data_IF_297903680192
#
_entry.id   IF_297903680192
#
_cell.length_a   1.000
_cell.length_b   1.000
_cell.length_c   1.000
_cell.angle_alpha   90.00
_cell.angle_beta   90.00
_cell.angle_gamma   90.00
#
_symmetry.space_group_name_H-M   'P 1'
#
loop_
_entity.id
_entity.type
_entity.pdbx_description
1 polymer ?
#
# COMPACT_ATOMS: atom_id res chain seq x y z
N UNK A 1 -15.37 29.39 -31.88
CA UNK A 1 -14.49 29.15 -30.25
C UNK A 1 -14.72 27.75 -30.14
N UNK A 2 -14.31 26.63 -30.18
CA UNK A 2 -14.88 25.30 -30.17
C UNK A 2 -14.31 25.18 -28.61
N UNK A 3 -15.35 24.72 -28.05
CA UNK A 3 -15.52 24.10 -26.47
C UNK A 3 -14.50 22.37 -26.96
N UNK A 4 -13.41 22.74 -26.69
CA UNK A 4 -12.85 21.54 -26.25
C UNK A 4 -13.96 20.04 -25.71
N UNK A 5 -14.55 19.65 -25.67
CA UNK A 5 -15.10 18.22 -24.59
C UNK A 5 -14.10 17.85 -24.12
N UNK A 6 -13.82 18.74 -22.68
CA UNK A 6 -12.94 17.35 -22.16
C UNK A 6 -13.74 15.94 -21.80
N UNK A 7 -13.37 15.29 -22.46
CA UNK A 7 -14.08 13.58 -21.86
C UNK A 7 -13.60 13.60 -20.42
N UNK A 8 -14.32 12.88 -19.71
CA UNK A 8 -13.79 12.89 -18.20
C UNK A 8 -12.92 11.90 -18.42
N UNK A 9 -11.89 12.06 -17.59
CA UNK A 9 -10.27 11.08 -17.41
C UNK A 9 -11.33 9.92 -16.70
N UNK A 10 -10.83 8.82 -16.92
CA UNK A 10 -11.68 7.32 -16.35
C UNK A 10 -10.42 7.22 -15.57
N UNK A 11 -10.51 6.74 -14.26
CA UNK A 11 -9.51 6.34 -13.67
C UNK A 11 -9.59 4.70 -12.92
N UNK A 12 -8.70 4.19 -12.99
CA UNK A 12 -8.37 3.06 -12.93
C UNK A 12 -7.91 2.30 -11.22
N UNK A 13 -8.75 1.50 -10.76
CA UNK A 13 -8.44 1.72 -9.25
C UNK A 13 -8.06 0.16 -9.32
N UNK A 14 -7.12 -0.55 -8.23
CA UNK A 14 -6.72 -1.25 -7.60
C UNK A 14 -7.79 -1.46 -6.25
N UNK A 15 -7.67 -3.26 -6.02
CA UNK A 15 -8.11 -3.36 -4.85
C UNK A 15 -7.54 -4.52 -4.23
N UNK A 16 -6.69 -3.90 -3.07
CA UNK A 16 -5.90 -5.30 -1.99
C UNK A 16 -7.19 -5.46 -0.32
N UNK A 17 -7.45 -6.56 -0.57
CA UNK A 17 -8.20 -6.77 0.90
C UNK A 17 -7.88 -8.65 1.03
N UNK A 18 -7.55 -8.80 2.07
CA UNK A 18 -7.53 -10.07 2.60
C UNK A 18 -8.85 -10.83 2.79
N UNK A 19 -9.97 -9.86 2.95
CA UNK A 19 -11.29 -10.90 2.73
C UNK A 19 -11.98 -10.38 1.50
N UNK A 20 -12.32 -11.12 0.97
CA UNK A 20 -13.41 -11.45 -0.40
C UNK A 20 -14.07 -10.79 -0.26
N UNK A 21 -15.27 -10.55 0.91
CA UNK A 21 -16.19 -9.83 1.02
C UNK A 21 -16.37 -8.52 1.09
N UNK A 22 -14.55 -7.98 1.52
CA UNK A 22 -14.68 -6.69 1.76
C UNK A 22 -14.62 -6.14 0.47
N UNK A 23 -13.93 -6.80 -1.04
CA UNK A 23 -13.38 -6.63 -2.15
C UNK A 23 -14.64 -6.08 -3.03
N UNK A 24 -15.84 -6.68 -2.66
CA UNK A 24 -16.56 -7.08 -3.00
C UNK A 24 -17.75 -5.76 -3.03
N UNK A 25 -17.74 -5.27 -1.34
CA UNK A 25 -17.98 -4.72 -1.29
C UNK A 25 -17.35 -3.10 -1.38
N UNK A 26 -16.62 -2.85 -1.62
CA UNK A 26 -15.36 -1.56 -1.98
C UNK A 26 -15.45 -1.44 -3.43
N UNK A 27 -15.69 -2.99 -4.41
CA UNK A 27 -16.04 -2.73 -5.71
C UNK A 27 -17.39 -2.32 -6.30
N UNK A 28 -18.65 -2.70 -5.61
CA UNK A 28 -19.79 -2.05 -5.72
C UNK A 28 -19.55 -0.52 -5.43
N UNK A 29 -19.05 -0.01 -3.93
CA UNK A 29 -19.61 1.01 -4.04
C UNK A 29 -18.66 1.85 -4.81
N UNK A 30 -17.36 1.45 -5.36
CA UNK A 30 -16.51 2.10 -6.57
C UNK A 30 -17.58 2.58 -8.36
N UNK A 31 -18.11 1.02 -8.04
CA UNK A 31 -19.41 1.02 -9.16
C UNK A 31 -20.37 2.27 -9.09
N UNK A 32 -21.19 2.14 -7.94
CA UNK A 32 -22.46 2.91 -8.05
C UNK A 32 -22.05 3.95 -7.48
N UNK A 33 -20.91 4.66 -7.05
CA UNK A 33 -20.67 5.93 -6.37
C UNK A 33 -19.60 6.74 -6.93
N UNK A 34 -18.56 6.25 -8.07
CA UNK A 34 -17.43 7.36 -8.70
C UNK A 34 -17.51 6.50 -10.29
N UNK A 35 -18.24 7.59 -10.91
CA UNK A 35 -18.97 6.97 -12.19
C UNK A 35 -17.48 7.70 -13.23
N UNK A 36 -16.65 7.97 -12.92
CA UNK A 36 -15.25 7.99 -13.37
C UNK A 36 -14.04 7.27 -13.05
N UNK A 37 -14.57 5.95 -12.33
CA UNK A 37 -13.63 5.12 -11.92
C UNK A 37 -14.15 4.08 -12.34
N UNK A 38 -13.47 2.51 -12.40
CA UNK A 38 -13.77 1.05 -12.53
C UNK A 38 -12.92 0.20 -11.33
N UNK A 39 -12.39 -0.73 -11.14
CA UNK A 39 -12.08 -1.32 -10.17
C UNK A 39 -11.22 -2.20 -11.68
N UNK A 40 -9.86 -2.50 -11.73
CA UNK A 40 -9.14 -3.37 -12.69
C UNK A 40 -8.39 -3.91 -12.02
N UNK A 41 -8.27 -4.33 -11.30
CA UNK A 41 -7.97 -5.82 -10.51
C UNK A 41 -7.93 -5.89 -8.77
N UNK A 42 -8.11 -7.08 -8.54
CA UNK A 42 -8.04 -7.10 -6.86
C UNK A 42 -7.15 -7.92 -6.64
N UNK A 43 -6.52 -8.15 -5.07
CA UNK A 43 -5.34 -8.61 -4.68
C UNK A 43 -5.97 -9.08 -3.65
N UNK A 44 -5.66 -10.26 -2.96
CA UNK A 44 -5.83 -10.98 -1.29
C UNK A 44 -5.10 -10.99 -0.57
N UNK A 45 -3.74 -10.67 -1.06
CA UNK A 45 -2.05 -10.46 -0.04
C UNK A 45 -1.73 -8.96 -0.76
N UNK A 46 -0.95 -8.77 0.01
CA UNK A 46 0.45 -7.37 -0.12
C UNK A 46 1.35 -7.89 -0.96
N UNK A 47 1.59 -9.39 -1.01
CA UNK A 47 3.00 -9.98 -2.21
C UNK A 47 2.07 -10.15 -3.38
N UNK A 48 0.59 -10.77 -3.61
CA UNK A 48 -0.01 -10.40 -4.60
C UNK A 48 -0.01 -9.05 -5.08
N UNK A 49 -0.64 -7.95 -4.62
CA UNK A 49 -0.37 -6.50 -5.30
C UNK A 49 0.92 -6.01 -5.58
N UNK A 50 2.09 -6.23 -4.99
CA UNK A 50 3.49 -6.41 -5.27
C UNK A 50 3.64 -6.69 -6.77
N UNK A 51 3.24 -7.51 -7.25
CA UNK A 51 3.40 -8.34 -8.19
C UNK A 51 2.50 -7.92 -9.49
N UNK A 52 1.39 -7.65 -9.13
CA UNK A 52 0.56 -6.84 -10.07
C UNK A 52 1.12 -5.40 -10.28
N UNK A 53 1.43 -4.74 -9.08
CA UNK A 53 2.00 -3.73 -9.80
C UNK A 53 3.03 -3.51 -10.55
N UNK A 54 3.91 -4.19 -10.33
CA UNK A 54 5.34 -5.08 -11.71
C UNK A 54 5.02 -4.41 -12.79
N UNK A 55 3.38 -5.61 -13.15
CA UNK A 55 2.83 -5.73 -14.53
C UNK A 55 3.01 -4.40 -15.42
N UNK A 56 3.58 -4.25 -16.22
CA UNK A 56 3.80 -2.90 -17.19
C UNK A 56 2.44 -2.46 -17.46
N UNK A 57 1.60 -3.42 -18.13
CA UNK A 57 0.61 -2.81 -18.28
C UNK A 57 -0.57 -2.35 -17.37
N UNK A 58 -0.32 -2.77 -16.27
CA UNK A 58 -1.67 -2.79 -15.29
C UNK A 58 -1.25 -0.80 -14.31
N UNK A 59 -1.34 0.39 -15.45
CA UNK A 59 -1.48 1.26 -14.93
C UNK A 59 -2.50 1.81 -13.87
N UNK A 60 -1.93 1.56 -12.60
CA UNK A 60 -3.34 2.15 -11.40
C UNK A 60 -3.23 3.59 -11.44
N UNK A 61 -3.97 4.39 -11.50
CA UNK A 61 -4.80 5.70 -10.58
C UNK A 61 -4.69 6.33 -9.14
N UNK A 62 -5.02 4.91 -8.85
CA UNK A 62 -5.41 5.12 -7.41
C UNK A 62 -5.22 3.23 -7.03
N UNK A 63 -4.50 2.94 -5.60
CA UNK A 63 -4.39 1.90 -4.97
C UNK A 63 -4.75 2.22 -3.95
N UNK A 64 -6.19 1.19 -3.33
CA UNK A 64 -6.59 0.94 -2.07
C UNK A 64 -6.15 -0.16 -1.48
N UNK A 65 -5.78 0.08 -0.32
CA UNK A 65 -5.38 -1.33 0.51
C UNK A 65 -5.45 -1.11 1.80
N UNK A 66 -5.55 -2.27 2.54
CA UNK A 66 -6.39 -2.70 3.65
C UNK A 66 -5.00 -2.51 4.75
N UNK A 67 -5.20 -2.38 5.86
CA UNK A 67 -4.03 -2.22 6.78
C UNK A 67 -3.96 -3.42 7.60
N UNK A 68 -4.77 -4.35 7.72
CA UNK A 68 -4.85 -4.83 8.87
C UNK A 68 -4.80 -6.76 7.58
N UNK A 69 -4.01 -6.88 6.98
CA UNK A 69 -3.73 -8.42 6.89
C UNK A 69 -2.75 -9.24 7.15
N UNK A 70 -3.12 -10.88 6.61
CA UNK A 70 -2.67 -11.67 7.17
C UNK A 70 -0.61 -11.42 6.34
N UNK A 71 0.81 -12.05 6.86
CA UNK A 71 1.62 -11.82 6.55
C UNK A 71 1.95 -10.43 5.92
N UNK A 72 2.17 -10.15 4.96
CA UNK A 72 2.74 -8.51 4.19
C UNK A 72 1.51 -7.78 4.67
N UNK A 73 1.32 -6.95 6.04
CA UNK A 73 0.76 -5.97 5.97
C UNK A 73 0.56 -4.54 5.30
N UNK A 74 -0.43 -3.89 5.30
CA UNK A 74 -0.32 -2.59 4.56
C UNK A 74 0.57 -1.43 4.64
N UNK A 75 1.15 -1.03 5.85
CA UNK A 75 1.68 -0.31 5.78
C UNK A 75 3.42 -0.69 5.14
N UNK A 76 3.27 -1.87 5.11
CA UNK A 76 4.56 -2.92 4.73
C UNK A 76 4.60 -2.87 3.30
N UNK A 77 3.41 -3.04 2.73
CA UNK A 77 3.05 -3.46 1.31
C UNK A 77 2.77 -2.15 0.72
N UNK A 78 2.67 -0.81 1.01
CA UNK A 78 3.34 0.10 0.93
C UNK A 78 4.76 0.86 0.83
N UNK A 79 5.48 1.03 1.85
CA UNK A 79 6.69 1.04 1.81
C UNK A 79 7.48 0.46 0.68
N UNK A 80 7.14 -1.47 0.35
CA UNK A 80 7.93 -2.12 -0.51
C UNK A 80 7.49 -1.68 -1.56
N UNK A 81 5.56 -0.76 -1.83
CA UNK A 81 5.49 -0.39 -3.43
C UNK A 81 6.33 0.69 -3.78
N UNK A 82 6.40 2.01 -2.37
CA UNK A 82 7.33 2.83 -2.90
C UNK A 82 9.04 2.52 -2.71
N UNK A 83 9.59 1.80 -2.35
CA UNK A 83 10.96 1.13 -2.66
C UNK A 83 11.37 0.93 -3.80
N UNK A 84 10.12 0.12 -4.30
CA UNK A 84 9.93 -0.17 -5.79
C UNK A 84 10.16 0.70 -7.14
N UNK A 85 9.67 2.21 -6.64
CA UNK A 85 9.38 3.36 -7.58
C UNK A 85 7.86 3.65 -7.85
N UNK A 86 7.06 2.46 -7.18
CA UNK A 86 5.68 2.88 -7.61
C UNK A 86 5.60 4.15 -7.01
N UNK A 87 4.31 5.11 -8.29
CA UNK A 87 4.48 6.58 -7.91
C UNK A 87 2.74 6.80 -7.56
N UNK A 88 2.06 5.77 -7.71
CA UNK A 88 0.59 5.42 -7.96
C UNK A 88 0.07 6.38 -6.60
N UNK A 89 -1.12 7.06 -6.22
CA UNK A 89 -1.23 7.47 -4.99
C UNK A 89 -2.17 6.29 -4.53
N UNK A 90 -2.17 5.90 -2.95
CA UNK A 90 -1.72 5.00 -2.23
C UNK A 90 -2.97 5.46 -0.90
N UNK A 91 -4.36 4.55 -1.04
CA UNK A 91 -5.30 4.88 -0.19
C UNK A 91 -5.05 4.10 0.68
N UNK A 92 -4.83 4.40 2.26
CA UNK A 92 -5.08 3.03 3.04
C UNK A 92 -6.96 2.98 3.89
N UNK A 93 -7.37 1.78 3.95
CA UNK A 93 -8.31 1.49 4.14
C UNK A 93 -8.27 0.31 5.27
N UNK A 94 -9.34 0.81 6.25
CA UNK A 94 -9.64 0.03 7.59
C UNK A 94 -10.41 0.20 8.34
N UNK A 95 -10.78 -1.39 8.68
CA UNK A 95 -12.04 -1.74 9.63
C UNK A 95 -11.65 -1.08 11.19
N UNK A 96 -10.71 -0.96 11.36
CA UNK A 96 -9.99 -0.38 12.81
C UNK A 96 -9.79 1.01 12.79
N UNK A 97 -9.54 1.25 14.00
CA UNK A 97 -8.81 3.00 14.54
C UNK A 97 -8.22 3.21 13.13
N UNK A 98 -8.60 4.45 13.02
CA UNK A 98 -7.71 5.32 12.10
C UNK A 98 -6.37 5.70 12.55
N UNK A 99 -6.41 6.02 13.84
CA UNK A 99 -5.43 6.40 14.99
C UNK A 99 -3.71 5.22 14.79
N UNK A 100 -4.61 3.89 15.09
CA UNK A 100 -3.61 2.71 15.18
C UNK A 100 -2.23 3.06 13.87
N UNK A 101 -3.19 3.43 12.94
CA UNK A 101 -2.31 2.90 11.21
C UNK A 101 -2.06 4.30 10.87
N UNK A 102 -2.31 5.46 11.22
CA UNK A 102 -2.06 6.70 10.56
C UNK A 102 -0.39 7.12 10.14
N UNK A 103 -0.07 7.38 11.62
CA UNK A 103 2.00 7.88 11.26
C UNK A 103 2.57 6.34 10.75
N UNK A 104 2.53 5.35 10.72
CA UNK A 104 3.21 3.73 10.07
C UNK A 104 2.71 4.31 8.85
N UNK A 105 1.50 4.45 8.39
CA UNK A 105 0.90 5.26 7.38
C UNK A 105 2.01 5.82 6.18
N UNK A 106 1.85 7.06 6.62
CA UNK A 106 2.72 8.51 6.75
C UNK A 106 4.07 8.07 6.32
N UNK A 107 5.00 7.40 7.30
CA UNK A 107 6.38 7.10 7.09
C UNK A 107 6.62 5.98 5.95
N UNK A 108 5.21 5.27 5.66
CA UNK A 108 5.12 4.47 4.33
C UNK A 108 4.89 4.50 3.13
N UNK A 109 4.44 5.94 2.98
CA UNK A 109 4.77 7.21 2.13
C UNK A 109 3.09 6.74 1.24
N UNK A 110 2.17 6.52 2.13
CA UNK A 110 0.60 6.66 1.47
C UNK A 110 0.39 7.78 1.32
N UNK A 111 -0.86 8.22 1.01
CA UNK A 111 -1.73 9.52 -0.17
C UNK A 111 -2.79 9.62 1.28
N UNK A 112 -3.18 8.77 1.94
CA UNK A 112 -4.77 8.88 2.85
C UNK A 112 -4.71 7.64 3.52
N UNK A 113 -5.52 7.82 4.14
CA UNK A 113 -6.18 6.59 5.54
C UNK A 113 -8.01 7.09 5.63
N UNK A 114 -8.76 5.70 5.17
CA UNK A 114 -10.07 5.91 5.66
C UNK A 114 -10.50 4.74 6.59
N UNK A 115 -11.80 4.86 7.08
CA UNK A 115 -12.46 3.71 7.96
C UNK A 115 -13.05 3.21 6.63
N UNK A 116 -13.50 2.29 6.05
CA UNK A 116 -14.26 1.07 5.39
C UNK A 116 -16.08 1.46 5.87
N UNK A 117 -16.13 1.86 7.20
CA UNK A 117 -17.37 1.70 7.15
C UNK A 117 -18.26 2.80 6.93
N UNK A 118 -18.05 3.70 6.14
CA UNK A 118 -18.47 4.67 5.70
C UNK A 118 -18.60 5.12 3.98
N UNK A 119 -19.52 4.00 3.35
CA UNK A 119 -19.21 4.53 1.94
C UNK A 119 -19.34 5.49 0.87
N UNK A 120 -20.09 6.37 1.48
CA UNK A 120 -20.37 8.03 0.95
C UNK A 120 -19.03 9.01 1.53
N UNK A 121 -18.42 8.75 2.15
CA UNK A 121 -16.95 9.07 2.76
C UNK A 121 -15.85 8.60 2.16
N UNK A 122 -15.82 7.44 1.73
CA UNK A 122 -15.43 6.83 1.11
C UNK A 122 -15.15 6.95 -0.29
N UNK A 123 -16.14 6.57 -1.28
CA UNK A 123 -16.14 7.46 -2.29
C UNK A 123 -15.77 8.79 -2.67
N UNK A 124 -16.63 9.58 -1.91
CA UNK A 124 -15.64 11.27 -1.67
C UNK A 124 -14.45 11.40 -1.47
N UNK A 125 -13.78 10.39 -0.62
CA UNK A 125 -11.68 10.53 -0.56
C UNK A 125 -11.60 9.72 -1.95
N UNK A 126 -12.16 8.82 -2.68
CA UNK A 126 -11.71 7.95 -3.63
C UNK A 126 -11.86 9.05 -4.88
N UNK A 127 -13.05 10.37 -4.98
CA UNK A 127 -12.29 11.16 -6.18
C UNK A 127 -11.51 12.32 -6.01
N UNK A 128 -11.76 12.42 -4.19
CA UNK A 128 -10.67 13.61 -4.65
C UNK A 128 -9.12 13.26 -4.65
N UNK A 129 -8.82 11.94 -4.26
CA UNK A 129 -7.67 11.41 -4.69
C UNK A 129 -7.14 10.74 -6.33
N UNK A 130 -8.25 10.42 -6.75
CA UNK A 130 -8.37 10.53 -8.37
C UNK A 130 -8.03 11.64 -9.19
N UNK A 131 -8.55 12.85 -8.70
CA UNK A 131 -7.94 14.16 -8.83
C UNK A 131 -6.66 14.66 -8.46
N UNK A 132 -5.85 13.59 -7.67
CA UNK A 132 -4.73 14.27 -7.36
C UNK A 132 -4.53 15.39 -5.89
N UNK A 133 -5.56 15.19 -5.04
CA UNK A 133 -5.88 15.60 -3.73
C UNK A 133 -4.90 14.16 -2.77
N UNK A 134 -4.66 15.23 -1.67
CA UNK A 134 -3.60 14.68 -0.97
C UNK A 134 -4.19 14.53 0.96
N UNK A 135 -4.51 13.85 1.21
CA UNK A 135 -5.54 14.15 2.48
C UNK A 135 -4.44 14.95 3.98
N UNK A 136 -4.44 15.65 4.95
CA UNK A 136 -3.92 16.13 5.39
C UNK A 136 -3.11 15.29 6.48
N UNK A 137 -1.91 16.03 6.44
CA UNK A 137 -0.64 15.02 6.99
C UNK A 137 -0.34 14.01 6.06
N UNK A 138 -0.55 13.93 4.86
CA UNK A 138 0.05 12.92 4.21
C UNK A 138 0.71 13.81 3.11
N UNK A 139 2.03 12.88 2.36
CA UNK A 139 2.81 13.47 1.47
C UNK A 139 2.06 12.92 0.02
N UNK A 140 2.50 13.83 -0.84
CA UNK A 140 2.07 13.86 -2.43
C UNK A 140 2.73 12.09 -3.18
N UNK A 141 2.88 11.65 -3.77
CA UNK A 141 3.69 9.86 -4.03
C UNK A 141 4.96 10.46 -4.59
N UNK A 142 5.19 11.97 -5.21
CA UNK A 142 6.67 12.09 -5.54
C UNK A 142 7.54 12.46 -4.73
N UNK A 143 6.97 13.34 -3.15
CA UNK A 143 7.74 13.42 -2.17
C UNK A 143 8.08 12.39 -1.41
N UNK A 144 7.16 11.56 -1.09
CA UNK A 144 7.38 9.87 -0.04
C UNK A 144 8.41 9.25 -1.31
N UNK A 145 8.18 8.80 -2.40
CA UNK A 145 9.12 8.13 -2.74
C UNK A 145 10.64 9.19 -3.07
N UNK A 146 10.58 9.75 -3.05
CA UNK A 146 11.91 10.69 -2.87
C UNK A 146 12.07 10.50 -1.32
N UNK A 147 11.71 10.47 -0.43
CA UNK A 147 12.59 10.59 0.93
C UNK A 147 12.22 9.16 1.67
N UNK A 148 11.78 8.19 1.07
CA UNK A 148 11.89 6.57 1.18
C UNK A 148 12.99 6.30 0.25
N UNK A 149 13.51 6.46 -0.96
CA UNK A 149 14.90 6.18 -1.56
C UNK A 149 15.50 6.72 -0.91
N UNK A 150 15.58 8.27 -0.24
CA UNK A 150 17.24 8.63 0.09
C UNK A 150 17.52 7.74 1.53
N UNK A 151 16.22 7.62 1.98
CA UNK A 151 16.68 6.77 3.39
C UNK A 151 16.63 5.23 3.15
N UNK A 152 16.52 4.88 2.32
CA UNK A 152 17.14 3.41 1.55
C UNK A 152 18.39 3.30 1.12
N UNK A 153 19.01 4.79 0.49
CA UNK A 153 20.12 4.46 -0.41
C UNK A 153 21.52 5.12 1.15
N UNK A 154 20.89 5.54 2.42
CA UNK A 154 21.27 5.84 3.66
C UNK A 154 21.70 4.90 4.37
N UNK A 155 20.72 3.96 4.50
CA UNK A 155 20.25 2.59 4.98
C UNK A 155 21.67 1.41 5.17
N UNK A 156 22.29 1.14 5.74
CA UNK A 156 23.33 -0.01 5.33
C UNK A 156 21.99 -1.26 4.52
N UNK A 157 22.64 -1.53 3.58
CA UNK A 157 22.16 -2.93 3.19
C UNK A 157 21.90 -3.98 4.07
N UNK A 158 21.21 -4.34 4.82
CA UNK A 158 21.49 -5.62 5.37
C UNK A 158 22.10 -6.80 4.47
N UNK A 159 23.25 -6.99 5.19
CA UNK A 159 23.87 -8.31 4.87
C UNK A 159 23.06 -9.75 4.44
N UNK A 160 22.96 -10.63 3.43
CA UNK A 160 22.45 -11.66 3.36
C UNK A 160 22.50 -12.63 4.71
N UNK A 161 23.26 -12.28 5.51
CA UNK A 161 23.53 -13.24 7.06
C UNK A 161 22.34 -12.47 7.81
N UNK A 162 22.15 -10.97 8.05
CA UNK A 162 21.33 -10.00 8.68
C UNK A 162 19.94 -10.84 8.07
N UNK A 163 19.73 -10.79 6.90
CA UNK A 163 18.44 -11.12 6.42
C UNK A 163 17.67 -12.35 6.74
N UNK A 164 18.95 -13.32 6.91
CA UNK A 164 18.83 -14.55 7.35
C UNK A 164 18.30 -14.70 8.83
N UNK A 165 19.03 -14.40 9.20
CA UNK A 165 18.75 -14.01 10.81
C UNK A 165 17.38 -13.48 11.65
N UNK A 166 17.12 -12.28 10.36
CA UNK A 166 15.89 -11.65 10.83
C UNK A 166 14.45 -12.61 10.48
N UNK A 167 14.95 -13.30 9.33
CA UNK A 167 13.56 -14.44 9.32
C UNK A 167 13.68 -15.12 10.03
N UNK A 168 14.98 -16.07 10.44
CA UNK A 168 14.50 -17.18 11.38
C UNK A 168 14.06 -16.55 12.70
N UNK A 169 14.25 -15.33 13.20
CA UNK A 169 13.75 -14.72 14.24
C UNK A 169 12.61 -14.37 14.08
N UNK A 170 12.05 -14.26 13.05
CA UNK A 170 10.59 -13.77 12.67
C UNK A 170 9.17 -15.19 12.55
N UNK A 171 10.16 -16.02 12.46
CA UNK A 171 9.22 -18.18 12.13
C UNK A 171 9.57 -17.87 13.82
N UNK A 172 10.28 -17.37 15.05
CA UNK A 172 10.16 -17.88 16.68
C UNK A 172 10.94 -18.66 16.81
N UNK A 173 12.37 -18.77 15.91
CA UNK A 173 13.40 -19.59 16.68
C UNK A 173 14.33 -18.92 17.52
N UNK A 174 15.01 -19.64 18.74
CA UNK A 174 15.28 -18.78 19.87
C UNK A 174 16.94 -18.40 19.32
N UNK A 175 17.72 -17.61 19.27
CA UNK A 175 18.45 -17.14 18.95
C UNK A 175 20.09 -18.25 19.38
N UNK A 176 20.19 -19.24 20.09
CA UNK A 176 20.95 -20.36 20.42
C UNK A 176 20.54 -21.39 19.39
N UNK A 177 19.42 -21.71 18.60
CA UNK A 177 18.62 -22.79 17.40
C UNK A 177 18.98 -21.80 15.99
N UNK A 178 19.07 -20.19 16.28
CA UNK A 178 19.61 -19.74 15.44
C UNK A 178 21.27 -19.80 14.76
N UNK A 179 21.65 -19.23 16.12
CA UNK A 179 23.25 -19.45 15.86
C UNK A 179 23.74 -21.10 15.16
N UNK A 180 23.19 -22.48 16.03
CA UNK A 180 23.94 -23.37 15.40
C UNK A 180 22.79 -23.75 13.80
N UNK A 181 21.82 -23.65 13.91
CA UNK A 181 21.62 -23.58 12.18
C UNK A 181 22.35 -22.70 10.83
N UNK A 182 22.73 -21.26 11.74
CA UNK A 182 23.97 -20.59 10.89
C UNK A 182 25.27 -21.05 10.92
N UNK A 183 25.83 -21.96 11.80
CA UNK A 183 27.06 -21.81 12.46
C UNK A 183 27.75 -20.95 12.79
N UNK A 184 27.66 -19.62 13.70
CA UNK A 184 27.90 -18.72 14.15
C UNK A 184 28.06 -18.72 15.57
N UNK A 185 28.46 -18.32 16.50
CA UNK A 185 28.33 -18.02 17.92
C UNK A 185 27.17 -17.49 18.33
N UNK A 186 26.46 -17.52 19.49
CA UNK A 186 25.50 -16.92 20.30
C UNK A 186 26.12 -15.69 20.52
N UNK A 187 27.14 -14.87 20.64
CA UNK A 187 28.18 -13.96 21.03
C UNK A 187 28.22 -13.05 20.11
N UNK A 188 27.85 -12.76 18.52
CA UNK A 188 27.68 -12.18 17.93
C UNK A 188 26.29 -11.18 17.72
#
# INVERSE_FOLDING_TARGET
MTTSEKHPKIHRIALVDNDPRALDSLSAVIASKVPTAYVVWTATSGGEAIERCQDANGHVSLLILDMSMEGLQGPATCHRLRLMGQRMPILGATSFSINSYRDKLVEAGAQGLVGKENADQLAQIIMRMCNGEVMEGFEPPALSNLRISREADTTPALTVREEQIISLCAEGMLDRDIAEHLGISEAT
#
